data_IF_270110366299
#
_entry.id   IF_270110366299
#
_cell.length_a   1.000
_cell.length_b   1.000
_cell.length_c   1.000
_cell.angle_alpha   90.00
_cell.angle_beta   90.00
_cell.angle_gamma   90.00
#
_symmetry.space_group_name_H-M   'P 1'
#
loop_
_entity.id
_entity.type
_entity.pdbx_description
1 polymer ?
#
# COMPACT_ATOMS: atom_id res chain seq x y z
N UNK A 1 20.03 -13.29 3.18
CA UNK A 1 20.59 -11.40 3.14
C UNK A 1 20.91 -11.77 1.71
N UNK A 2 21.81 -12.45 1.08
CA UNK A 2 22.64 -12.41 -0.52
C UNK A 2 21.97 -12.64 -1.33
N UNK A 3 20.53 -13.46 -1.09
CA UNK A 3 19.16 -14.08 -2.26
C UNK A 3 18.39 -12.93 -2.48
N UNK A 4 18.44 -11.61 -1.46
CA UNK A 4 17.25 -10.38 -2.40
C UNK A 4 17.88 -9.28 -2.88
N UNK A 5 19.47 -9.44 -2.66
CA UNK A 5 20.16 -8.10 -3.56
C UNK A 5 20.22 -9.04 -5.33
N UNK A 6 20.06 -10.00 -5.29
CA UNK A 6 19.58 -10.76 -6.64
C UNK A 6 18.26 -10.74 -7.15
N UNK A 7 17.20 -10.04 -6.69
CA UNK A 7 16.09 -10.20 -6.74
C UNK A 7 15.24 -8.54 -7.40
N UNK A 8 16.30 -7.61 -6.65
CA UNK A 8 16.56 -5.91 -7.59
C UNK A 8 17.12 -5.92 -8.70
N UNK A 9 18.48 -7.01 -8.46
CA UNK A 9 19.62 -7.30 -9.12
C UNK A 9 19.55 -8.11 -10.50
N UNK A 10 18.93 -9.24 -10.69
CA UNK A 10 18.39 -10.02 -11.65
C UNK A 10 17.30 -9.76 -12.23
N UNK A 11 16.51 -8.58 -12.37
CA UNK A 11 15.07 -8.36 -12.99
C UNK A 11 15.35 -7.04 -14.13
N UNK A 12 16.62 -6.90 -13.91
CA UNK A 12 17.62 -5.30 -14.56
C UNK A 12 18.27 -6.06 -15.76
N UNK A 13 17.81 -7.01 -16.61
CA UNK A 13 18.87 -7.61 -17.89
C UNK A 13 17.69 -8.73 -18.52
N UNK A 14 17.21 -8.37 -19.24
CA UNK A 14 17.91 -8.61 -20.89
C UNK A 14 17.22 -7.67 -22.29
N UNK A 15 16.57 -7.03 -21.88
CA UNK A 15 15.90 -5.63 -22.67
C UNK A 15 15.88 -4.06 -21.82
N UNK A 16 16.28 -4.13 -20.79
CA UNK A 16 16.16 -2.78 -20.29
C UNK A 16 17.62 -2.06 -20.49
N UNK A 17 17.12 -1.08 -21.23
CA UNK A 17 18.75 0.08 -21.92
C UNK A 17 18.80 1.16 -20.74
N UNK A 18 19.81 1.23 -19.91
CA UNK A 18 19.49 2.07 -19.04
C UNK A 18 20.04 3.77 -19.58
N UNK A 19 20.66 3.36 -20.84
CA UNK A 19 20.31 4.88 -21.73
C UNK A 19 19.45 5.21 -22.06
N UNK A 20 18.18 4.56 -22.35
CA UNK A 20 16.96 4.95 -23.24
C UNK A 20 15.97 5.60 -22.57
N UNK A 21 16.31 5.62 -20.98
CA UNK A 21 15.04 6.45 -19.93
C UNK A 21 15.91 6.43 -18.65
N UNK A 22 15.83 7.59 -18.48
CA UNK A 22 16.21 8.18 -17.20
C UNK A 22 14.81 8.63 -16.66
N UNK A 23 14.25 7.48 -16.00
CA UNK A 23 13.20 6.97 -15.31
C UNK A 23 13.92 7.08 -13.89
N UNK A 24 13.54 8.43 -12.94
CA UNK A 24 14.12 8.51 -11.34
C UNK A 24 12.56 8.01 -10.74
N UNK A 25 12.66 6.99 -9.86
CA UNK A 25 11.70 6.72 -9.01
C UNK A 25 11.39 7.55 -7.48
N UNK A 26 10.60 8.06 -6.88
CA UNK A 26 10.31 8.82 -5.71
C UNK A 26 9.51 8.00 -4.74
N UNK A 27 9.85 7.29 -3.79
CA UNK A 27 8.70 6.53 -2.69
C UNK A 27 8.28 7.84 -1.86
N UNK A 28 7.48 7.84 -1.79
CA UNK A 28 6.64 9.04 -0.87
C UNK A 28 5.62 8.30 0.51
N UNK A 29 6.32 8.21 1.73
CA UNK A 29 5.47 7.42 2.54
C UNK A 29 5.77 7.61 3.97
N UNK A 30 5.14 6.92 5.08
CA UNK A 30 4.93 7.26 6.22
C UNK A 30 5.59 5.99 7.28
N UNK A 31 6.36 6.15 7.99
CA UNK A 31 7.18 5.25 8.68
C UNK A 31 7.26 5.52 10.47
N UNK A 32 6.32 5.13 11.24
CA UNK A 32 7.22 5.54 12.51
C UNK A 32 8.96 4.73 12.88
N UNK A 33 9.19 5.78 13.58
CA UNK A 33 11.01 5.52 13.66
C UNK A 33 10.94 4.41 15.05
N UNK A 34 11.87 3.40 14.80
CA UNK A 34 12.04 2.54 16.26
C UNK A 34 13.03 2.66 16.52
N UNK A 35 13.34 3.11 17.63
CA UNK A 35 14.15 3.20 18.07
C UNK A 35 15.18 2.26 18.93
N UNK A 36 15.94 1.16 18.16
CA UNK A 36 16.76 0.12 18.56
C UNK A 36 18.03 0.61 19.16
N UNK A 37 18.63 0.48 20.35
CA UNK A 37 19.53 0.08 21.10
C UNK A 37 20.38 -0.70 20.85
N UNK A 38 21.41 -1.06 20.00
CA UNK A 38 22.36 -1.75 20.17
C UNK A 38 24.06 -1.76 21.28
N UNK A 39 24.00 -1.97 22.20
CA UNK A 39 25.08 -2.23 22.78
C UNK A 39 25.77 -2.72 22.06
N UNK A 40 26.93 -1.76 21.39
CA UNK A 40 28.36 -2.02 21.04
C UNK A 40 28.56 -1.14 22.26
N UNK A 41 29.59 -2.20 22.81
CA UNK A 41 31.40 -1.67 23.82
C UNK A 41 32.31 -1.04 23.08
N UNK A 42 32.70 0.49 22.71
CA UNK A 42 33.41 1.10 22.16
C UNK A 42 33.68 2.32 22.16
N UNK A 43 33.85 3.01 23.41
CA UNK A 43 34.22 4.57 23.43
C UNK A 43 33.22 5.53 23.19
N UNK A 44 32.71 6.30 24.15
CA UNK A 44 31.37 7.00 24.51
C UNK A 44 32.40 8.37 23.75
N UNK A 45 31.23 9.26 23.10
CA UNK A 45 31.31 10.68 22.98
C UNK A 45 31.05 11.77 23.97
N UNK A 46 30.87 12.58 24.46
CA UNK A 46 30.21 13.42 25.55
C UNK A 46 28.53 14.01 25.88
N UNK A 47 27.91 13.27 26.66
CA UNK A 47 26.66 13.86 27.24
C UNK A 47 26.47 15.51 26.99
N UNK A 48 25.98 15.91 25.71
CA UNK A 48 25.47 17.22 26.07
C UNK A 48 24.62 17.55 24.48
N UNK A 49 23.92 16.52 23.95
CA UNK A 49 22.82 16.97 22.80
C UNK A 49 21.76 16.89 23.24
N UNK A 50 21.00 17.90 23.58
CA UNK A 50 19.41 18.23 23.86
C UNK A 50 18.83 17.36 22.56
N UNK A 51 17.49 16.88 23.39
CA UNK A 51 16.99 16.05 22.61
C UNK A 51 16.37 17.62 21.22
N UNK A 52 15.91 17.18 20.50
CA UNK A 52 15.59 18.03 19.10
C UNK A 52 14.52 18.17 19.97
N UNK A 53 14.13 19.92 19.34
CA UNK A 53 12.85 20.03 20.48
C UNK A 53 11.36 19.58 19.25
N UNK A 54 10.86 18.74 19.80
CA UNK A 54 9.73 18.79 18.59
C UNK A 54 8.97 19.98 19.00
N UNK A 55 8.84 20.65 17.45
CA UNK A 55 8.04 21.53 17.45
C UNK A 55 6.39 20.89 18.33
N UNK A 56 5.72 21.16 18.62
CA UNK A 56 4.23 20.80 18.84
C UNK A 56 3.42 21.15 17.22
N UNK A 57 3.24 20.67 16.85
CA UNK A 57 2.24 20.75 15.52
C UNK A 57 1.00 22.12 16.05
N UNK A 58 1.51 23.29 15.39
CA UNK A 58 0.74 24.23 15.49
C UNK A 58 -0.49 24.09 14.37
N UNK A 59 -1.63 24.39 14.87
CA UNK A 59 -2.81 23.88 13.97
C UNK A 59 -2.86 25.43 13.06
N UNK A 60 -2.70 25.20 12.35
CA UNK A 60 -3.05 25.97 11.18
C UNK A 60 -4.36 26.20 10.97
N UNK A 61 -5.64 27.16 11.25
CA UNK A 61 -7.07 27.03 10.33
C UNK A 61 -6.88 27.75 9.29
N UNK A 62 -5.67 27.77 8.52
CA UNK A 62 -5.82 28.55 7.05
C UNK A 62 -6.59 28.01 6.18
N UNK A 63 -5.79 26.72 6.24
CA UNK A 63 -5.91 25.58 4.94
C UNK A 63 -6.67 24.51 5.32
N UNK A 64 -6.96 24.00 6.58
CA UNK A 64 -7.95 22.96 6.96
C UNK A 64 -7.67 21.60 7.08
N UNK A 65 -5.75 21.56 6.79
CA UNK A 65 -5.09 20.24 6.52
C UNK A 65 -4.54 20.57 8.70
N UNK A 66 -4.12 19.23 9.00
CA UNK A 66 -3.62 18.73 10.29
C UNK A 66 -2.30 18.47 9.63
N UNK A 67 -1.36 19.12 8.66
CA UNK A 67 -0.10 18.94 8.53
C UNK A 67 1.00 20.01 9.18
N UNK A 68 2.52 19.78 8.57
CA UNK A 68 2.95 20.91 8.75
C UNK A 68 2.35 22.21 8.08
N UNK A 69 2.83 23.69 8.71
CA UNK A 69 2.50 24.57 7.76
C UNK A 69 3.50 24.79 6.75
N UNK A 70 2.58 24.86 5.89
CA UNK A 70 2.80 25.41 4.01
C UNK A 70 3.78 26.66 4.23
N UNK A 71 5.15 26.94 4.09
CA UNK A 71 5.14 28.27 3.45
C UNK A 71 4.95 28.64 2.43
N UNK A 72 3.80 29.83 1.94
CA UNK A 72 3.49 30.24 0.73
C UNK A 72 4.98 30.50 -0.05
N UNK A 73 4.89 31.03 -1.22
CA UNK A 73 6.22 31.61 -2.47
C UNK A 73 5.59 31.54 -3.66
N UNK A 74 6.60 32.85 -4.25
CA UNK A 74 5.68 32.48 -5.99
C UNK A 74 6.72 32.15 -6.80
N UNK A 75 8.06 31.58 -5.70
CA UNK A 75 8.95 30.54 -7.12
C UNK A 75 8.72 28.89 -6.54
N UNK A 76 9.36 28.37 -7.55
CA UNK A 76 9.48 26.98 -7.08
C UNK A 76 7.99 26.22 -6.83
N UNK A 77 7.81 25.03 -6.11
CA UNK A 77 6.39 24.21 -6.11
C UNK A 77 5.66 25.19 -5.27
N UNK A 78 6.10 25.88 -4.50
CA UNK A 78 4.92 27.20 -3.30
C UNK A 78 3.61 27.82 -4.27
N UNK A 79 4.50 27.86 -5.60
CA UNK A 79 3.39 29.39 -5.84
C UNK A 79 2.07 27.91 -6.74
N UNK A 80 1.74 26.86 -6.53
CA UNK A 80 1.06 26.19 -6.69
C UNK A 80 0.20 25.56 -5.35
N UNK A 81 0.35 25.80 -4.14
CA UNK A 81 -0.04 25.04 -3.01
C UNK A 81 -0.89 25.84 -2.94
N UNK A 82 -1.17 26.85 -2.75
CA UNK A 82 -2.73 27.79 -2.42
C UNK A 82 -3.38 27.28 -3.54
N UNK A 83 -3.27 27.02 -4.47
CA UNK A 83 -4.44 27.03 -5.41
C UNK A 83 -4.56 25.40 -5.38
N UNK A 84 -3.89 24.24 -4.67
CA UNK A 84 -3.79 23.17 -4.87
C UNK A 84 -4.50 22.28 -3.58
N UNK A 85 -4.34 23.24 -2.32
CA UNK A 85 -5.06 23.14 -1.36
C UNK A 85 -5.97 23.90 -1.04
N UNK A 86 -6.57 25.27 -1.49
CA UNK A 86 -7.60 25.67 -1.58
C UNK A 86 -9.04 24.90 -2.68
N UNK A 87 -8.10 23.69 -3.35
CA UNK A 87 -9.38 23.16 -4.28
C UNK A 87 -9.41 21.69 -3.57
N UNK A 88 -8.41 21.12 -2.64
CA UNK A 88 -8.45 19.71 -1.77
C UNK A 88 -9.37 19.89 -1.13
N UNK A 89 -10.41 18.86 -0.86
CA UNK A 89 -11.19 18.27 0.06
C UNK A 89 -10.80 17.36 0.61
N UNK A 90 -10.29 17.47 1.93
CA UNK A 90 -9.80 16.06 3.09
C UNK A 90 -11.09 15.14 3.51
N UNK A 91 -12.14 15.68 3.78
CA UNK A 91 -13.33 14.77 3.95
C UNK A 91 -13.30 13.97 2.55
N UNK A 92 -13.40 14.29 1.26
CA UNK A 92 -14.07 13.72 -0.05
C UNK A 92 -13.20 12.12 0.03
N UNK A 93 -11.75 12.90 0.43
CA UNK A 93 -10.31 11.99 0.27
C UNK A 93 -10.37 10.57 1.29
N UNK A 94 -11.12 10.82 2.83
CA UNK A 94 -11.32 10.13 3.69
C UNK A 94 -12.66 9.03 3.28
N UNK A 95 -13.49 10.05 2.75
CA UNK A 95 -14.94 9.06 2.27
C UNK A 95 -14.34 7.98 1.02
N UNK A 96 -13.62 8.14 0.42
CA UNK A 96 -13.05 7.28 -0.61
C UNK A 96 -12.15 6.03 0.42
N UNK A 97 -10.97 6.92 1.16
CA UNK A 97 -9.91 5.77 1.65
C UNK A 97 -11.80 4.88 2.80
N UNK A 98 -12.22 5.22 3.20
CA UNK A 98 -13.15 4.21 4.09
C UNK A 98 -13.89 3.32 2.81
N UNK A 99 -14.09 3.92 1.78
CA UNK A 99 -14.90 2.88 1.28
C UNK A 99 -13.75 2.03 0.59
N UNK A 100 -12.90 2.52 -0.04
CA UNK A 100 -11.60 1.17 -0.14
C UNK A 100 -11.12 0.41 1.13
N UNK A 101 -10.75 1.33 2.16
CA UNK A 101 -10.03 0.31 3.26
C UNK A 101 -11.61 -0.77 3.82
N UNK A 102 -12.65 -1.20 3.20
CA UNK A 102 -13.75 -1.92 3.84
C UNK A 102 -13.49 -3.25 3.27
N UNK A 103 -12.98 -3.07 2.57
CA UNK A 103 -12.54 -4.61 1.39
C UNK A 103 -11.22 -4.79 1.02
N UNK A 104 -11.04 -6.93 1.40
CA UNK A 104 -10.01 -7.17 0.72
C UNK A 104 -9.96 -8.09 -0.55
N UNK A 105 -8.33 -6.72 -1.14
CA UNK A 105 -8.09 -6.40 -2.37
C UNK A 105 -7.45 -7.41 -2.81
N UNK A 106 -7.31 -8.58 -2.71
CA UNK A 106 -6.31 -9.85 -3.94
C UNK A 106 -6.33 -8.93 -5.34
N UNK A 107 -5.72 -9.22 -5.86
CA UNK A 107 -5.59 -8.82 -7.15
C UNK A 107 -6.69 -9.65 -8.23
N UNK A 108 -7.66 -8.59 -8.81
CA UNK A 108 -8.38 -9.19 -9.85
C UNK A 108 -9.77 -9.95 -8.75
N UNK A 109 -9.87 -9.54 -7.50
CA UNK A 109 -10.81 -10.20 -6.78
C UNK A 109 -12.06 -9.00 -6.12
N UNK A 110 -12.72 -9.57 -6.08
CA UNK A 110 -14.49 -8.40 -5.58
C UNK A 110 -13.52 -7.21 -5.25
N UNK A 111 -13.36 -7.49 -4.14
CA UNK A 111 -12.70 -6.10 -3.81
C UNK A 111 -12.15 -5.10 -4.26
N UNK A 112 -11.09 -5.74 -4.79
CA UNK A 112 -10.42 -4.73 -5.83
C UNK A 112 -10.92 -4.37 -7.03
N UNK A 113 -12.06 -5.01 -7.30
CA UNK A 113 -13.09 -4.39 -8.77
C UNK A 113 -14.08 -3.53 -8.55
N UNK A 114 -14.01 -3.69 -7.09
CA UNK A 114 -15.17 -2.49 -6.70
C UNK A 114 -14.36 -1.70 -6.66
N UNK A 115 -13.07 -1.11 -5.97
CA UNK A 115 -12.25 -0.28 -6.09
C UNK A 115 -11.95 0.21 -7.63
N UNK A 116 -11.49 -0.28 -8.14
CA UNK A 116 -11.12 -0.06 -9.82
C UNK A 116 -12.59 0.47 -10.05
N UNK A 117 -13.53 -0.07 -9.85
CA UNK A 117 -14.93 0.50 -10.65
C UNK A 117 -15.42 1.81 -9.57
N UNK A 118 -15.10 1.93 -8.51
CA UNK A 118 -15.01 3.93 -7.64
C UNK A 118 -14.06 4.38 -8.38
N UNK A 119 -13.14 4.26 -8.39
CA UNK A 119 -11.59 4.85 -9.45
C UNK A 119 -12.23 5.44 -10.63
N UNK A 120 -12.51 4.90 -11.58
CA UNK A 120 -13.50 4.68 -12.94
C UNK A 120 -14.39 6.02 -12.67
N UNK A 121 -15.74 5.52 -11.96
CA UNK A 121 -16.80 6.60 -11.60
C UNK A 121 -16.40 7.75 -10.67
N UNK A 122 -15.31 7.93 -10.43
CA UNK A 122 -14.23 9.12 -10.06
C UNK A 122 -14.51 9.89 -11.20
N UNK A 123 -13.25 9.19 -11.72
CA UNK A 123 -12.45 10.17 -12.54
C UNK A 123 -13.46 10.57 -14.03
N UNK A 124 -14.67 9.64 -14.22
CA UNK A 124 -15.27 10.00 -15.30
C UNK A 124 -16.33 11.20 -14.50
N UNK A 125 -16.58 11.14 -13.66
CA UNK A 125 -17.55 12.16 -12.87
C UNK A 125 -17.07 13.37 -13.02
N UNK A 126 -15.20 13.76 -13.23
CA UNK A 126 -14.34 14.96 -13.26
C UNK A 126 -14.23 15.06 -14.94
N UNK A 127 -14.99 14.35 -15.74
CA UNK A 127 -15.09 14.68 -17.34
C UNK A 127 -13.69 13.43 -17.78
N UNK A 128 -13.55 12.73 -17.06
CA UNK A 128 -11.57 12.05 -17.93
C UNK A 128 -12.94 10.71 -18.41
N UNK A 129 -12.19 10.90 -19.67
CA UNK A 129 -12.72 10.29 -21.31
C UNK A 129 -12.09 9.51 -21.95
N UNK A 130 -12.56 7.69 -22.10
CA UNK A 130 -11.66 6.99 -23.00
C UNK A 130 -10.78 7.58 -23.97
N UNK A 131 -9.15 7.47 -23.83
CA UNK A 131 -8.35 7.90 -24.85
C UNK A 131 -8.75 7.73 -26.31
N UNK A 132 -8.94 6.87 -26.43
CA UNK A 132 -9.06 5.69 -27.97
C UNK A 132 -10.65 6.76 -28.02
N UNK A 133 -11.30 7.74 -27.58
CA UNK A 133 -12.91 7.94 -28.28
C UNK A 133 -13.69 7.01 -28.10
N UNK A 134 -13.32 5.76 -27.69
CA UNK A 134 -14.15 4.88 -27.29
C UNK A 134 -15.68 5.46 -25.82
N UNK A 135 -16.68 4.55 -25.75
CA UNK A 135 -17.20 5.09 -25.06
C UNK A 135 -18.72 5.85 -25.71
N UNK A 136 -19.78 5.94 -24.80
CA UNK A 136 -20.82 7.27 -24.94
C UNK A 136 -21.18 8.40 -24.59
N UNK A 137 -21.04 9.23 -25.50
CA UNK A 137 -20.85 11.00 -26.18
C UNK A 137 -22.32 11.07 -24.45
N UNK A 138 -21.15 11.19 -23.52
CA UNK A 138 -22.04 11.92 -22.46
C UNK A 138 -21.46 13.78 -22.05
N UNK A 139 -21.36 14.53 -23.60
CA UNK A 139 -20.62 15.30 -23.67
C UNK A 139 -22.03 16.10 -23.41
N UNK A 140 -22.62 15.57 -23.84
CA UNK A 140 -24.23 16.76 -23.60
C UNK A 140 -24.91 16.65 -22.26
N UNK A 141 -25.01 17.67 -21.88
CA UNK A 141 -25.92 17.83 -20.72
C UNK A 141 -27.21 17.92 -21.05
N UNK A 142 -28.00 17.31 -19.58
CA UNK A 142 -29.10 17.24 -19.79
C UNK A 142 -30.08 18.65 -20.36
N UNK A 143 -29.08 19.80 -20.79
CA UNK A 143 -29.74 21.16 -20.80
C UNK A 143 -29.51 21.27 -22.32
N UNK A 144 -28.82 20.57 -22.85
CA UNK A 144 -28.11 20.30 -24.17
C UNK A 144 -26.98 21.64 -24.88
N UNK A 145 -26.28 21.67 -23.15
CA UNK A 145 -25.04 22.59 -23.58
C UNK A 145 -24.07 22.14 -24.58
N UNK A 146 -22.83 22.33 -25.58
CA UNK A 146 -21.82 22.23 -25.73
C UNK A 146 -21.23 22.22 -24.31
N UNK A 147 -20.53 20.85 -24.07
CA UNK A 147 -19.55 21.00 -23.13
C UNK A 147 -17.77 21.72 -23.78
N UNK A 148 -17.12 22.49 -23.02
CA UNK A 148 -15.47 22.62 -23.45
C UNK A 148 -15.02 21.44 -23.52
N UNK A 149 -14.13 21.24 -24.85
CA UNK A 149 -13.42 20.79 -25.44
C UNK A 149 -12.40 19.99 -24.04
N UNK A 150 -12.95 19.25 -23.41
CA UNK A 150 -11.54 18.75 -22.31
C UNK A 150 -11.02 17.42 -22.99
N UNK A 151 -10.27 17.81 -23.92
CA UNK A 151 -9.99 16.10 -24.51
C UNK A 151 -8.49 15.92 -23.72
N UNK A 152 -8.29 17.17 -23.08
CA UNK A 152 -6.66 17.09 -22.35
C UNK A 152 -7.06 16.39 -21.10
N UNK A 153 -8.18 15.46 -20.88
CA UNK A 153 -8.35 14.71 -19.76
C UNK A 153 -8.96 13.32 -20.26
N UNK A 154 -7.89 12.13 -20.19
CA UNK A 154 -8.06 10.64 -21.02
C UNK A 154 -7.60 9.72 -19.93
N UNK A 155 -8.66 8.85 -20.22
CA UNK A 155 -8.85 7.75 -19.22
C UNK A 155 -8.54 6.62 -19.96
N UNK A 156 -7.93 5.18 -19.50
CA UNK A 156 -7.36 3.94 -19.98
C UNK A 156 -7.71 2.92 -18.69
N UNK A 157 -8.36 2.04 -19.12
CA UNK A 157 -8.29 0.82 -18.35
C UNK A 157 -7.37 -0.20 -19.30
N UNK A 158 -6.42 -0.46 -18.63
CA UNK A 158 -5.61 -1.78 -19.22
C UNK A 158 -5.66 -2.94 -18.55
N UNK A 159 -6.57 -4.00 -19.82
CA UNK A 159 -6.46 -5.39 -19.24
C UNK A 159 -5.34 -6.23 -19.53
N UNK A 160 -4.85 -6.89 -18.57
CA UNK A 160 -3.88 -8.15 -18.77
C UNK A 160 -4.07 -9.15 -18.15
N UNK A 161 -3.51 -10.33 -18.57
CA UNK A 161 -3.70 -11.81 -17.66
C UNK A 161 -3.35 -11.76 -16.42
N UNK A 162 -4.56 -12.18 -15.42
CA UNK A 162 -3.55 -12.62 -14.41
C UNK A 162 -2.72 -13.72 -13.98
N UNK A 163 -3.37 -14.38 -14.90
CA UNK A 163 -2.07 -15.83 -14.97
C UNK A 163 -2.88 -16.81 -14.35
N UNK A 164 -3.34 -16.71 -13.35
CA UNK A 164 -4.86 -18.09 -12.32
C UNK A 164 -5.82 -16.90 -12.35
N UNK A 165 -6.63 -17.64 -11.55
CA UNK A 165 -7.72 -17.40 -11.11
C UNK A 165 -8.31 -16.37 -9.70
N UNK A 166 -8.72 -15.22 -9.62
CA UNK A 166 -8.77 -14.20 -8.44
C UNK A 166 -9.00 -14.80 -7.78
N UNK A 167 -8.45 -15.15 -6.80
CA UNK A 167 -9.37 -15.36 -5.10
C UNK A 167 -9.99 -14.75 -4.23
N UNK A 168 -11.36 -14.56 -3.87
CA UNK A 168 -11.62 -13.97 -3.29
C UNK A 168 -11.96 -14.10 -1.56
N UNK A 169 -11.35 -13.91 -0.84
CA UNK A 169 -12.48 -15.25 0.36
C UNK A 169 -13.42 -14.16 0.89
N UNK A 170 -14.54 -15.23 1.15
CA UNK A 170 -15.83 -14.85 1.83
C UNK A 170 -16.08 -15.15 3.09
N UNK A 171 -15.73 -16.26 3.79
CA UNK A 171 -15.97 -16.15 5.07
C UNK A 171 -14.95 -16.93 5.83
N UNK A 172 -14.46 -16.98 7.39
CA UNK A 172 -13.27 -17.90 8.20
C UNK A 172 -14.10 -17.62 9.51
N UNK A 173 -13.67 -18.95 10.07
CA UNK A 173 -13.16 -18.79 11.71
C UNK A 173 -13.02 -19.76 12.09
N UNK A 174 -11.93 -19.46 13.05
CA UNK A 174 -11.16 -20.17 14.17
C UNK A 174 -11.90 -20.26 15.68
N UNK A 175 -12.30 -21.39 16.10
CA UNK A 175 -13.02 -22.05 17.00
C UNK A 175 -12.21 -22.66 17.76
N UNK A 176 -12.10 -22.19 19.43
CA UNK A 176 -11.95 -23.74 20.42
C UNK A 176 -12.80 -24.07 20.69
N UNK A 177 -12.88 -25.14 21.51
CA UNK A 177 -13.84 -26.02 21.47
C UNK A 177 -13.37 -27.29 22.86
N UNK A 178 -13.96 -27.24 23.56
CA UNK A 178 -13.54 -28.50 25.04
C UNK A 178 -15.06 -29.12 25.27
N UNK A 179 -14.99 -30.38 25.79
CA UNK A 179 -16.22 -30.66 26.51
C UNK A 179 -16.77 -29.53 27.77
N UNK A 180 -16.12 -29.11 28.28
CA UNK A 180 -16.01 -28.27 29.50
C UNK A 180 -16.25 -26.82 29.05
N UNK A 181 -15.93 -26.40 27.93
CA UNK A 181 -16.04 -25.07 27.41
C UNK A 181 -17.27 -24.88 26.47
N UNK A 182 -18.28 -24.25 25.99
CA UNK A 182 -18.92 -23.34 25.70
C UNK A 182 -18.65 -22.31 24.34
N UNK A 183 -17.70 -23.26 23.19
CA UNK A 183 -17.25 -23.18 22.62
C UNK A 183 -16.68 -21.70 21.95
N UNK A 184 -15.54 -20.83 22.02
CA UNK A 184 -14.88 -19.77 22.13
C UNK A 184 -14.80 -19.46 20.69
N UNK A 185 -15.10 -18.34 19.45
CA UNK A 185 -14.71 -17.90 18.46
C UNK A 185 -13.28 -16.77 18.48
N UNK A 186 -12.31 -17.51 18.18
CA UNK A 186 -11.17 -17.11 18.57
C UNK A 186 -10.97 -15.81 17.67
N UNK A 187 -11.57 -15.51 16.23
CA UNK A 187 -11.07 -15.09 15.15
C UNK A 187 -12.29 -15.30 13.84
N UNK A 188 -12.49 -14.59 13.43
CA UNK A 188 -13.70 -14.74 12.10
C UNK A 188 -14.53 -13.60 11.49
N UNK A 189 -14.88 -13.67 9.90
CA UNK A 189 -15.22 -13.23 9.11
C UNK A 189 -16.26 -13.68 8.12
N UNK A 190 -17.27 -12.70 8.03
CA UNK A 190 -18.73 -13.24 7.53
C UNK A 190 -18.57 -11.94 6.70
N UNK A 191 -18.12 -11.15 6.39
CA UNK A 191 -18.67 -9.78 5.76
C UNK A 191 -16.98 -9.35 5.40
N UNK A 192 -16.88 -8.29 4.29
CA UNK A 192 -15.90 -7.88 3.93
C UNK A 192 -14.99 -6.62 4.39
N UNK A 193 -16.14 -5.81 5.54
CA UNK A 193 -15.65 -4.68 6.05
C UNK A 193 -14.92 -5.40 7.62
N UNK A 194 -15.54 -6.90 7.99
CA UNK A 194 -14.86 -7.68 9.58
C UNK A 194 -13.72 -7.25 9.50
N UNK A 195 -13.17 -7.01 10.56
CA UNK A 195 -11.69 -6.91 11.35
C UNK A 195 -10.70 -7.92 11.42
N UNK A 196 -11.21 -9.03 11.23
CA UNK A 196 -10.10 -10.49 11.34
C UNK A 196 -9.99 -10.83 9.73
N UNK A 197 -10.59 -10.09 8.67
CA UNK A 197 -10.56 -10.76 7.32
C UNK A 197 -9.46 -10.90 6.63
N UNK A 198 -8.15 -10.24 7.35
CA UNK A 198 -6.31 -10.66 6.73
C UNK A 198 -6.51 -11.98 7.30
N UNK A 199 -7.38 -12.64 8.17
CA UNK A 199 -6.90 -13.88 8.97
C UNK A 199 -6.48 -15.04 7.69
N UNK A 200 -7.03 -14.54 6.30
CA UNK A 200 -7.43 -15.54 5.40
C UNK A 200 -6.27 -15.36 4.52
N UNK A 201 -4.65 -15.95 4.37
CA UNK A 201 -3.84 -15.72 3.21
C UNK A 201 -4.15 -15.81 1.88
N UNK A 202 -3.41 -15.19 0.83
CA UNK A 202 -4.39 -14.62 -0.65
C UNK A 202 -3.88 -16.96 -0.95
N UNK A 203 -4.91 -17.13 -1.61
CA UNK A 203 -5.02 -18.44 -1.96
C UNK A 203 -4.91 -19.90 -1.07
N UNK A 204 -5.33 -19.42 0.25
CA UNK A 204 -5.81 -19.90 1.40
C UNK A 204 -6.85 -21.12 0.69
N UNK A 205 -6.91 -22.28 0.24
CA UNK A 205 -8.16 -23.19 0.60
C UNK A 205 -9.11 -22.76 1.53
N UNK A 206 -10.33 -23.38 0.66
CA UNK A 206 -11.46 -23.69 1.47
C UNK A 206 -11.65 -24.81 1.97
N UNK A 207 -12.19 -24.76 3.40
CA UNK A 207 -12.76 -26.28 3.76
C UNK A 207 -12.61 -25.83 5.21
N UNK A 208 -12.91 -27.00 5.94
CA UNK A 208 -12.75 -27.30 7.44
C UNK A 208 -12.07 -28.35 7.99
N UNK A 209 -11.63 -27.87 9.01
CA UNK A 209 -10.53 -29.09 9.96
C UNK A 209 -10.93 -28.84 11.44
N UNK A 210 -10.78 -30.28 12.24
CA UNK A 210 -10.72 -29.94 13.94
C UNK A 210 -9.60 -30.57 14.10
N UNK A 211 -8.97 -30.62 14.87
CA UNK A 211 -7.61 -31.17 15.56
C UNK A 211 -7.25 -30.40 17.09
N UNK A 212 -6.36 -31.41 17.32
CA UNK A 212 -5.79 -31.00 19.07
C UNK A 212 -4.59 -29.89 18.26
N UNK A 213 -4.45 -28.90 18.94
CA UNK A 213 -3.29 -27.44 18.67
C UNK A 213 -2.03 -28.37 19.03
N UNK A 214 -0.96 -28.27 18.50
CA UNK A 214 0.62 -28.81 18.78
C UNK A 214 0.85 -26.66 18.39
N UNK A 215 2.21 -27.36 19.14
CA UNK A 215 2.94 -25.56 19.31
C UNK A 215 4.42 -25.82 18.40
N UNK A 216 4.71 -27.16 18.56
CA UNK A 216 5.72 -27.84 17.86
C UNK A 216 6.08 -28.30 16.78
N UNK A 217 6.42 -27.97 15.33
CA UNK A 217 6.36 -29.27 14.05
C UNK A 217 6.74 -30.74 14.73
N UNK A 218 7.51 -30.49 15.84
CA UNK A 218 8.14 -32.23 16.52
C UNK A 218 6.39 -32.88 16.74
N UNK A 219 6.00 -31.79 17.40
CA UNK A 219 4.69 -32.97 18.02
C UNK A 219 3.03 -32.79 17.26
N UNK A 220 3.36 -32.88 15.71
CA UNK A 220 2.38 -32.71 14.94
C UNK A 220 2.01 -34.35 14.58
N UNK A 221 0.95 -34.28 14.67
CA UNK A 221 0.01 -35.99 14.83
C UNK A 221 -0.79 -35.29 13.44
N UNK A 222 -1.22 -36.62 12.87
CA UNK A 222 -2.05 -36.71 11.97
C UNK A 222 -3.09 -36.26 12.16
N UNK A 223 -4.35 -35.31 12.02
CA UNK A 223 -5.06 -34.45 12.23
C UNK A 223 -5.19 -32.89 12.83
N UNK A 224 -3.87 -33.07 13.56
CA UNK A 224 -3.74 -32.26 14.74
C UNK A 224 -3.35 -30.20 14.00
N UNK A 225 -3.70 -29.65 14.68
CA UNK A 225 -3.96 -27.90 13.96
C UNK A 225 -2.55 -27.54 14.59
N UNK A 226 -1.58 -27.22 13.98
CA UNK A 226 0.10 -26.62 14.26
C UNK A 226 -0.32 -24.74 14.24
N UNK A 227 0.49 -24.17 15.32
CA UNK A 227 0.14 -22.96 16.09
C UNK A 227 1.21 -22.78 15.92
N UNK A 228 1.92 -21.42 15.45
CA UNK A 228 3.46 -21.12 15.36
C UNK A 228 3.71 -19.92 15.04
N UNK A 229 4.72 -19.29 15.78
CA UNK A 229 5.08 -17.90 15.50
C UNK A 229 6.29 -17.72 13.82
N UNK A 230 6.20 -19.05 13.16
CA UNK A 230 7.42 -19.14 11.93
C UNK A 230 6.30 -18.81 10.90
N UNK A 231 6.88 -18.27 9.77
CA UNK A 231 6.66 -17.54 8.26
C UNK A 231 5.53 -18.91 7.50
N UNK A 232 4.21 -18.95 7.50
CA UNK A 232 3.48 -19.35 6.59
C UNK A 232 3.94 -20.55 5.53
N UNK A 233 4.73 -20.03 4.52
CA UNK A 233 5.80 -20.05 3.64
C UNK A 233 6.69 -21.42 3.47
N UNK A 234 7.36 -21.46 4.83
CA UNK A 234 7.89 -22.36 5.42
C UNK A 234 7.34 -23.41 6.03
N UNK A 235 6.16 -23.09 6.95
CA UNK A 235 5.59 -24.13 7.76
C UNK A 235 4.95 -25.42 6.63
N UNK A 236 3.99 -24.49 5.48
CA UNK A 236 2.92 -25.55 5.16
C UNK A 236 3.36 -26.80 4.60
N UNK A 237 4.63 -26.97 4.32
CA UNK A 237 5.33 -28.48 3.17
C UNK A 237 5.47 -29.07 4.68
N UNK A 238 6.44 -28.79 5.72
CA UNK A 238 6.42 -29.17 6.99
C UNK A 238 5.64 -29.79 7.51
N UNK A 239 4.37 -29.53 7.82
CA UNK A 239 3.05 -29.76 8.37
C UNK A 239 2.38 -30.56 7.92
N UNK A 240 2.32 -30.22 6.41
CA UNK A 240 1.59 -31.21 5.50
C UNK A 240 2.08 -32.74 5.45
N UNK A 241 3.85 -32.54 5.27
CA UNK A 241 4.26 -33.78 5.40
C UNK A 241 4.34 -34.51 7.09
N UNK A 242 3.80 -34.08 8.08
CA UNK A 242 3.26 -34.57 9.36
C UNK A 242 2.15 -35.26 9.08
N UNK A 243 1.20 -34.97 8.42
CA UNK A 243 -0.12 -35.03 8.51
C UNK A 243 -1.36 -34.19 9.42
N UNK A 244 -0.53 -32.46 9.38
CA UNK A 244 -1.27 -31.57 9.72
C UNK A 244 -2.46 -31.30 9.23
N UNK A 245 -3.56 -30.90 9.94
CA UNK A 245 -4.89 -30.46 9.35
C UNK A 245 -4.97 -29.20 8.67
N UNK A 246 -4.21 -28.60 9.78
CA UNK A 246 -3.99 -26.66 9.38
C UNK A 246 -2.97 -26.27 9.42
N UNK A 247 -2.53 -25.13 9.67
CA UNK A 247 -1.41 -24.41 10.34
C UNK A 247 -1.93 -22.83 10.32
N UNK A 248 -1.61 -22.53 11.33
CA UNK A 248 -2.09 -21.15 12.41
C UNK A 248 -0.70 -20.12 12.38
N UNK A 249 -0.19 -18.88 11.94
CA UNK A 249 0.60 -18.38 12.05
C UNK A 249 0.81 -16.87 12.65
N UNK A 250 0.96 -16.88 13.25
CA UNK A 250 1.17 -15.48 14.58
C UNK A 250 2.53 -14.53 13.91
N UNK A 251 2.79 -14.97 12.92
CA UNK A 251 4.02 -13.84 12.43
C UNK A 251 3.87 -13.16 11.90
N UNK A 252 4.30 -12.15 12.15
CA UNK A 252 4.19 -10.43 11.76
C UNK A 252 5.95 -10.57 11.62
N UNK A 253 5.99 -9.33 10.63
CA UNK A 253 7.67 -8.74 10.72
C UNK A 253 7.72 -7.89 10.95
N UNK A 254 9.54 -7.69 11.36
CA UNK A 254 9.50 -7.04 12.34
C UNK A 254 9.42 -5.23 12.57
N UNK A 255 9.21 -4.65 11.55
CA UNK A 255 8.73 -3.36 11.44
C UNK A 255 7.23 -3.22 11.50
N UNK A 256 6.51 -4.22 11.87
CA UNK A 256 4.97 -4.20 12.30
C UNK A 256 5.12 -3.68 13.58
N UNK A 257 6.21 -3.87 14.62
CA UNK A 257 5.98 -3.92 15.89
C UNK A 257 6.14 -2.67 15.92
N UNK A 258 4.83 -2.22 16.58
CA UNK A 258 4.52 -0.93 17.47
C UNK A 258 5.32 -0.62 18.50
N UNK A 259 6.60 0.52 17.92
CA UNK A 259 7.19 1.26 18.76
C UNK A 259 7.24 1.62 20.23
N UNK A 260 5.27 2.07 20.70
CA UNK A 260 5.45 2.79 21.12
C UNK A 260 4.72 1.45 22.52
N UNK A 261 4.01 1.83 24.11
CA UNK A 261 3.86 0.58 25.01
C UNK A 261 2.19 0.57 24.32
N UNK A 262 1.78 1.13 23.62
CA UNK A 262 0.44 0.61 23.57
C UNK A 262 0.38 -0.69 22.62
N UNK A 263 1.45 -1.67 22.56
CA UNK A 263 1.63 -2.89 21.80
C UNK A 263 0.60 -3.12 20.58
N UNK A 264 0.17 -2.42 19.91
CA UNK A 264 -1.46 -2.73 18.94
C UNK A 264 -0.61 -3.69 17.65
N UNK A 265 0.75 -4.28 17.65
CA UNK A 265 1.47 -5.34 17.05
C UNK A 265 0.87 -6.47 17.76
N UNK A 266 0.15 -6.89 18.90
CA UNK A 266 -0.52 -8.00 19.36
C UNK A 266 -1.37 -8.43 18.78
N UNK A 267 -2.20 -7.27 18.11
CA UNK A 267 -3.80 -8.02 17.56
C UNK A 267 -3.49 -7.61 16.44
N UNK A 268 -2.71 -7.42 15.60
CA UNK A 268 -2.41 -7.38 14.27
C UNK A 268 -1.88 -9.04 13.82
N UNK A 269 -2.87 -8.96 12.69
CA UNK A 269 -2.97 -9.95 11.75
C UNK A 269 -2.19 -9.95 10.09
N UNK A 270 -1.08 -10.28 10.20
CA UNK A 270 -0.35 -10.05 9.04
C UNK A 270 -1.25 -10.71 7.37
N UNK A 271 -1.63 -9.66 6.58
CA UNK A 271 -1.59 -10.10 5.11
C UNK A 271 -0.14 -10.72 4.66
N UNK A 272 -1.26 -11.96 4.43
CA UNK A 272 0.53 -12.57 3.43
C UNK A 272 -0.72 -13.51 2.42
N UNK A 273 0.43 -13.87 1.68
CA UNK A 273 0.01 -15.03 0.53
C UNK A 273 0.71 -16.70 0.70
N UNK A 274 -0.27 -17.62 0.07
CA UNK A 274 0.88 -19.02 0.14
C UNK A 274 0.62 -19.26 -1.67
N UNK A 275 1.48 -20.18 -2.03
CA UNK A 275 1.43 -20.36 -3.37
C UNK A 275 0.33 -20.99 -3.68
N UNK A 276 0.05 -20.58 -4.97
CA UNK A 276 -1.36 -21.26 -5.51
C UNK A 276 -1.19 -22.66 -5.66
N UNK A 277 -2.87 -23.35 -5.38
CA UNK A 277 -2.73 -24.63 -5.36
C UNK A 277 -2.39 -24.99 -4.02
N UNK A 278 -2.42 -24.45 -3.14
CA UNK A 278 -1.74 -25.08 -1.33
C UNK A 278 -2.94 -25.41 -1.30
N UNK A 279 -3.09 -27.00 -0.74
CA UNK A 279 -4.10 -28.10 -0.14
C UNK A 279 -4.21 -27.63 1.42
N UNK A 280 -3.40 -27.42 1.71
CA UNK A 280 -3.39 -27.45 3.58
C UNK A 280 -3.93 -26.34 4.02
N UNK A 281 -4.94 -26.42 4.77
CA UNK A 281 -5.54 -25.33 5.17
C UNK A 281 -4.67 -24.01 6.35
N UNK A 282 -4.63 -22.99 6.05
CA UNK A 282 -3.77 -22.12 6.42
C UNK A 282 -4.14 -20.65 6.44
N UNK A 283 -3.84 -20.06 7.98
CA UNK A 283 -4.45 -18.65 8.66
C UNK A 283 -3.25 -17.83 9.14
N UNK A 284 -3.33 -16.57 9.02
CA UNK A 284 -2.64 -16.11 9.79
C UNK A 284 -3.39 -15.47 10.93
N UNK A 285 -2.80 -15.05 12.33
CA UNK A 285 -3.53 -14.97 13.34
C UNK A 285 -3.16 -13.83 14.40
N UNK A 286 -3.33 -12.99 15.23
CA UNK A 286 -2.79 -12.73 16.20
C UNK A 286 -1.53 -12.87 16.99
N UNK A 287 -0.98 -12.22 18.02
CA UNK A 287 0.11 -12.83 18.69
C UNK A 287 -1.21 -13.26 19.86
N UNK A 288 -2.33 -12.38 20.16
CA UNK A 288 -3.10 -12.33 21.05
C UNK A 288 -4.15 -14.17 21.12
N UNK A 289 -4.60 -13.92 19.95
CA UNK A 289 -5.15 -15.09 18.98
C UNK A 289 -4.01 -16.21 19.69
N UNK A 290 -2.90 -16.31 18.99
CA UNK A 290 -1.52 -17.62 19.40
C UNK A 290 -1.54 -18.12 21.08
N UNK A 291 -1.72 -16.79 21.98
CA UNK A 291 -1.47 -16.99 23.46
C UNK A 291 -2.53 -17.34 23.80
N UNK A 292 -4.36 -17.07 23.31
CA UNK A 292 -5.17 -17.30 24.06
C UNK A 292 -5.48 -19.30 23.05
N UNK A 293 -4.65 -19.33 22.53
CA UNK A 293 -5.05 -20.48 22.30
C UNK A 293 -4.08 -21.71 23.28
N UNK A 294 -3.16 -21.24 23.60
CA UNK A 294 -1.74 -21.32 24.02
C UNK A 294 -2.36 -21.53 25.98
N UNK A 295 -3.14 -21.06 26.16
CA UNK A 295 -3.65 -20.75 27.39
C UNK A 295 -4.68 -21.75 27.58
N UNK A 296 -5.46 -21.70 26.88
CA UNK A 296 -6.52 -23.09 26.60
C UNK A 296 -6.48 -24.07 26.12
N UNK A 297 -5.46 -24.41 25.91
CA UNK A 297 -4.93 -25.98 25.85
C UNK A 297 -4.13 -26.50 27.23
N UNK A 298 -3.56 -25.26 28.08
CA UNK A 298 -3.50 -25.55 29.09
C UNK A 298 -4.71 -26.05 30.35
N UNK A 299 -5.70 -25.17 30.46
CA UNK A 299 -6.92 -25.38 31.21
C UNK A 299 -7.60 -26.31 30.47
N UNK A 300 -7.79 -26.86 29.32
CA UNK A 300 -8.60 -27.65 28.88
C UNK A 300 -7.62 -28.73 27.90
N UNK A 301 -7.32 -30.58 28.86
CA UNK A 301 -6.78 -31.16 27.92
C UNK A 301 -7.32 -31.27 26.78
N UNK A 302 -8.67 -31.71 26.82
CA UNK A 302 -9.18 -32.27 25.53
C UNK A 302 -9.43 -31.20 24.63
N UNK A 303 -9.39 -29.79 24.50
CA UNK A 303 -9.34 -28.79 23.63
C UNK A 303 -9.26 -29.25 21.87
N UNK A 304 -9.69 -28.71 21.67
CA UNK A 304 -10.11 -29.06 19.82
C UNK A 304 -10.05 -27.35 19.48
N UNK A 305 -9.61 -27.46 18.12
CA UNK A 305 -9.42 -26.16 17.53
C UNK A 305 -10.00 -26.53 15.78
N UNK A 306 -11.22 -25.73 15.80
CA UNK A 306 -11.85 -25.67 14.24
C UNK A 306 -11.47 -24.81 13.53
N UNK A 307 -11.56 -24.93 12.57
CA UNK A 307 -10.81 -23.99 11.41
C UNK A 307 -11.76 -24.23 10.34
N UNK A 308 -12.32 -22.98 9.47
CA UNK A 308 -13.32 -23.13 8.63
C UNK A 308 -12.64 -21.56 7.56
N UNK A 309 -12.73 -22.03 6.03
CA UNK A 309 -12.58 -21.39 5.17
C UNK A 309 -13.44 -21.18 3.95
N UNK A 310 -13.95 -20.23 3.60
CA UNK A 310 -14.20 -20.58 2.37
C UNK A 310 -14.15 -19.30 1.48
N UNK A 311 -13.55 -19.63 0.04
CA UNK A 311 -12.80 -19.08 -0.73
C UNK A 311 -13.70 -19.18 -2.57
N UNK A 312 -13.54 -18.35 -2.95
CA UNK A 312 -14.42 -18.33 -4.47
C UNK A 312 -13.13 -17.67 -5.44
N UNK A 313 -13.17 -18.92 -6.85
CA UNK A 313 -11.86 -18.52 -7.84
C UNK A 313 -13.16 -17.86 -9.06
N UNK A 314 -12.19 -17.17 -9.31
CA UNK A 314 -13.30 -16.30 -11.02
C UNK A 314 -12.13 -15.89 -11.75
N UNK A 315 -12.75 -16.83 -13.04
CA UNK A 315 -11.44 -16.23 -14.18
C UNK A 315 -11.36 -14.72 -14.94
N UNK A 316 -10.64 -13.86 -14.80
CA UNK A 316 -11.02 -12.47 -14.68
C UNK A 316 -9.67 -11.91 -15.12
N UNK A 317 -9.89 -11.01 -15.81
CA UNK A 317 -8.15 -9.91 -16.17
C UNK A 317 -8.22 -9.14 -15.57
N UNK A 318 -6.76 -8.99 -15.19
CA UNK A 318 -6.47 -7.99 -14.35
C UNK A 318 -6.24 -6.17 -15.03
N UNK A 319 -7.37 -5.57 -13.99
CA UNK A 319 -7.12 -4.08 -14.89
C UNK A 319 -6.50 -3.43 -13.96
N UNK A 320 -6.01 -2.59 -15.28
CA UNK A 320 -5.11 -1.09 -14.48
C UNK A 320 -5.32 0.10 -14.85
N UNK A 321 -5.79 1.14 -13.92
CA UNK A 321 -6.31 2.51 -14.56
C UNK A 321 -5.26 3.12 -14.65
N UNK A 322 -5.35 4.01 -15.76
CA UNK A 322 -4.54 5.17 -16.13
C UNK A 322 -5.22 6.31 -16.09
N UNK A 323 -5.10 7.34 -15.66
CA UNK A 323 -5.80 9.00 -15.34
C UNK A 323 -4.39 9.90 -16.04
N UNK A 324 -5.01 10.75 -17.08
CA UNK A 324 -4.24 11.63 -17.84
C UNK A 324 -4.58 13.10 -17.90
N UNK A 325 -3.94 13.89 -17.03
CA UNK A 325 -4.31 15.49 -17.37
C UNK A 325 -3.09 15.69 -18.78
N UNK A 326 -3.48 15.75 -19.87
CA UNK A 326 -2.35 15.87 -21.25
C UNK A 326 -2.07 17.12 -20.96
N UNK A 327 -0.46 17.16 -21.16
CA UNK A 327 0.30 18.26 -20.91
C UNK A 327 0.02 19.56 -22.13
N UNK A 328 -0.20 20.57 -21.61
CA UNK A 328 -0.56 21.87 -23.08
C UNK A 328 1.06 22.19 -23.85
N UNK A 329 1.98 22.06 -23.96
CA UNK A 329 3.04 22.33 -24.27
C UNK A 329 4.17 20.86 -25.14
N UNK A 330 3.87 20.23 -24.09
CA UNK A 330 4.92 18.60 -24.40
C UNK A 330 4.11 17.52 -23.67
N UNK A 331 3.26 17.01 -24.51
CA UNK A 331 1.82 16.31 -23.99
C UNK A 331 2.66 15.06 -24.32
N UNK A 332 3.63 14.59 -25.01
CA UNK A 332 4.42 13.48 -25.21
C UNK A 332 4.86 12.95 -24.09
N UNK A 333 5.18 13.92 -22.76
CA UNK A 333 6.23 13.57 -22.07
C UNK A 333 5.18 13.73 -20.91
N UNK A 334 5.85 12.23 -19.93
CA UNK A 334 4.43 12.26 -19.02
C UNK A 334 5.56 12.02 -17.39
N UNK A 335 4.99 12.43 -16.66
CA UNK A 335 5.30 12.39 -14.85
C UNK A 335 4.54 10.89 -14.73
N UNK A 336 4.88 9.86 -14.25
CA UNK A 336 3.98 8.39 -14.17
C UNK A 336 3.56 8.91 -12.26
N UNK A 337 2.68 8.47 -11.75
CA UNK A 337 2.00 8.55 -10.20
C UNK A 337 1.97 7.45 -10.45
N UNK A 338 2.30 6.26 -9.32
CA UNK A 338 1.56 5.12 -9.01
C UNK A 338 1.12 5.31 -7.54
N UNK A 339 -0.45 4.53 -7.88
CA UNK A 339 -1.13 4.12 -6.18
C UNK A 339 -2.29 2.91 -6.01
N UNK A 340 -0.99 1.77 -5.95
CA UNK A 340 -1.56 0.65 -5.56
C UNK A 340 -2.79 0.33 -5.29
N UNK A 341 -3.79 -0.72 -5.54
CA UNK A 341 -4.66 -1.21 -5.31
C UNK A 341 -4.90 -1.84 -3.96
N UNK A 342 -3.88 -3.14 -4.83
CA UNK A 342 -3.98 -4.13 -3.80
C UNK A 342 -3.64 -4.14 -2.39
N UNK A 343 -4.26 -5.47 -1.21
CA UNK A 343 -4.14 -5.31 -0.18
C UNK A 343 -5.09 -4.81 0.16
N UNK A 344 -5.70 -5.18 2.13
CA UNK A 344 -6.37 -4.29 2.98
C UNK A 344 -5.66 -3.41 3.80
N UNK A 345 -5.98 -2.14 3.66
CA UNK A 345 -5.41 -1.12 4.53
C UNK A 345 -6.12 0.01 4.09
N UNK A 346 -6.60 0.87 5.47
CA UNK A 346 -6.58 2.42 5.52
C UNK A 346 -4.97 3.18 4.88
N UNK A 347 -4.07 2.99 5.09
CA UNK A 347 -2.97 3.74 5.20
C UNK A 347 -1.90 3.43 3.80
N UNK A 348 -1.47 2.12 4.14
CA UNK A 348 -1.19 0.88 2.63
C UNK A 348 -2.40 0.02 2.42
N UNK A 349 -3.17 0.85 1.60
CA UNK A 349 -2.83 1.76 0.19
C UNK A 349 -4.42 2.96 0.10
N UNK A 350 -4.80 2.15 1.02
CA UNK A 350 -6.29 2.81 0.81
C UNK A 350 -6.07 4.76 0.49
N UNK A 351 -5.08 5.25 1.22
CA UNK A 351 -4.55 6.55 0.95
C UNK A 351 -4.34 7.05 0.03
N UNK A 352 -3.61 6.11 -0.81
CA UNK A 352 -3.11 6.31 -1.49
C UNK A 352 -4.12 6.49 -3.21
N UNK A 353 -5.04 5.49 -3.21
CA UNK A 353 -6.34 5.69 -3.58
C UNK A 353 -6.73 6.76 -3.52
N UNK A 354 -7.42 7.07 -2.59
CA UNK A 354 -8.15 8.64 -2.07
C UNK A 354 -7.87 9.61 -2.09
N UNK A 355 -6.50 9.75 -1.67
CA UNK A 355 -5.74 10.61 -1.70
C UNK A 355 -5.43 11.42 -3.12
N UNK A 356 -5.08 10.93 -4.43
CA UNK A 356 -4.81 10.80 -5.38
C UNK A 356 -5.76 11.06 -6.63
N UNK A 357 -6.98 10.27 -5.99
CA UNK A 357 -8.31 10.90 -6.79
C UNK A 357 -8.50 12.20 -6.22
N UNK A 358 -8.71 12.46 -4.93
CA UNK A 358 -8.64 13.67 -4.78
C UNK A 358 -8.08 14.69 -5.02
N UNK A 359 -6.75 14.57 -4.90
CA UNK A 359 -5.31 15.46 -5.87
C UNK A 359 -5.71 15.48 -7.02
N UNK A 360 -5.98 14.75 -7.79
CA UNK A 360 -6.55 15.11 -9.67
C UNK A 360 -7.65 15.58 -8.92
N UNK A 361 -8.60 15.84 -8.78
CA UNK A 361 -9.83 16.55 -8.34
C UNK A 361 -9.38 18.30 -8.36
N UNK A 362 -8.44 18.19 -7.68
CA UNK A 362 -7.55 19.79 -6.72
C UNK A 362 -7.28 20.21 -8.03
N UNK A 363 -6.60 19.57 -8.62
CA UNK A 363 -5.67 20.01 -9.91
C UNK A 363 -6.28 20.79 -11.46
N UNK A 364 -7.71 19.32 -11.81
CA UNK A 364 -8.43 19.68 -12.57
C UNK A 364 -9.65 21.26 -12.04
N UNK A 365 -9.69 20.78 -10.91
CA UNK A 365 -10.68 22.43 -10.71
C UNK A 365 -10.41 23.03 -10.59
N UNK A 366 -8.67 23.33 -10.19
CA UNK A 366 -7.40 24.87 -9.92
C UNK A 366 -7.78 25.25 -11.61
N UNK A 367 -7.36 24.15 -11.99
CA UNK A 367 -7.03 24.46 -14.17
C UNK A 367 -8.13 25.44 -14.59
N UNK A 368 -9.36 24.65 -14.26
CA UNK A 368 -10.94 25.27 -14.83
C UNK A 368 -11.20 26.39 -14.14
N UNK A 369 -10.92 26.54 -13.05
CA UNK A 369 -11.12 28.12 -12.41
C UNK A 369 -9.91 29.05 -13.02
N UNK A 370 -9.01 28.64 -13.68
CA UNK A 370 -7.97 29.57 -14.07
C UNK A 370 -6.88 30.55 -12.61
N UNK A 371 -6.99 29.51 -11.85
CA UNK A 371 -5.96 29.63 -10.38
C UNK A 371 -4.66 28.68 -10.78
N UNK A 372 -4.75 27.52 -11.53
CA UNK A 372 -3.07 26.95 -12.22
C UNK A 372 -3.55 26.92 -13.90
N UNK A 373 -2.52 27.17 -14.49
CA UNK A 373 -2.42 26.81 -15.90
C UNK A 373 -2.09 25.62 -15.95
N UNK A 374 -2.32 25.12 -17.15
CA UNK A 374 -2.50 23.57 -17.13
C UNK A 374 -1.08 23.31 -17.78
N UNK A 375 -0.96 21.89 -16.98
CA UNK A 375 0.75 21.51 -17.26
C UNK A 375 1.68 21.36 -18.73
N UNK A 376 2.68 21.50 -18.21
CA UNK A 376 3.58 21.87 -19.86
C UNK A 376 3.36 20.34 -20.45
N UNK A 377 3.99 19.04 -18.91
CA UNK A 377 4.25 17.77 -19.28
C UNK A 377 2.43 17.24 -18.85
N UNK A 378 2.45 16.10 -19.77
CA UNK A 378 1.40 15.10 -19.18
C UNK A 378 1.90 14.51 -17.62
N UNK A 379 0.43 14.45 -16.56
CA UNK A 379 0.75 13.80 -15.56
C UNK A 379 -0.32 12.53 -15.75
N UNK A 380 0.02 11.34 -15.61
CA UNK A 380 -0.48 10.06 -15.80
C UNK A 380 -0.31 9.78 -14.04
N UNK A 381 -1.64 9.69 -13.60
CA UNK A 381 -1.78 8.82 -12.37
C UNK A 381 -2.05 7.06 -12.59
N UNK A 382 -2.22 5.84 -11.80
CA UNK A 382 -1.76 4.67 -12.32
C UNK A 382 -2.49 3.96 -10.70
N UNK A 383 -3.37 3.56 -11.01
CA UNK A 383 -4.19 2.20 -10.34
C UNK A 383 -3.82 0.90 -10.44
N UNK A 384 -3.91 -0.16 -9.86
CA UNK A 384 -3.46 -1.33 -10.02
C UNK A 384 -3.21 -2.10 -9.23
N UNK A 385 -2.42 -3.30 -9.74
CA UNK A 385 -1.58 -4.41 -8.75
C UNK A 385 -0.11 -4.10 -8.53
N UNK A 386 0.22 -3.92 -6.92
CA UNK A 386 1.58 -3.48 -6.57
C UNK A 386 2.65 -4.10 -7.55
N UNK A 387 3.50 -3.33 -8.14
CA UNK A 387 4.50 -2.91 -9.35
C UNK A 387 4.40 -3.79 -10.47
N UNK A 388 2.99 -4.38 -10.77
CA UNK A 388 2.61 -5.14 -12.10
C UNK A 388 1.73 -3.88 -12.48
N UNK A 389 0.65 -3.14 -12.09
CA UNK A 389 0.46 -1.61 -12.93
C UNK A 389 1.34 -0.77 -13.22
N UNK A 390 2.64 -0.90 -12.52
CA UNK A 390 3.88 -0.03 -13.04
C UNK A 390 4.30 -0.65 -14.77
N UNK A 391 4.64 -2.32 -14.37
CA UNK A 391 4.96 -2.59 -15.95
C UNK A 391 4.31 -2.48 -16.78
N UNK A 392 2.75 -3.04 -16.69
CA UNK A 392 1.98 -2.50 -17.35
C UNK A 392 1.53 -1.11 -17.73
N UNK A 393 1.60 -0.24 -17.20
CA UNK A 393 1.91 1.20 -17.83
C UNK A 393 2.94 1.83 -18.86
N UNK A 394 3.98 0.94 -18.24
CA UNK A 394 5.40 1.31 -18.62
C UNK A 394 5.40 0.56 -20.41
N UNK A 395 5.12 -1.07 -20.53
CA UNK A 395 4.77 -1.44 -21.43
C UNK A 395 3.83 -0.44 -22.23
N UNK A 396 2.75 -0.36 -22.08
CA UNK A 396 1.60 0.26 -22.66
C UNK A 396 1.67 1.78 -23.00
N UNK A 397 2.42 2.78 -22.24
CA UNK A 397 2.65 3.89 -22.32
C UNK A 397 3.45 4.52 -23.72
N UNK A 398 2.68 4.96 -24.53
CA UNK A 398 3.10 6.08 -25.72
C UNK A 398 3.88 6.86 -25.36
N UNK A 399 3.58 7.48 -23.82
CA UNK A 399 4.23 9.01 -23.96
C UNK A 399 5.79 8.79 -23.28
N UNK A 400 6.43 8.87 -23.50
CA UNK A 400 7.94 9.16 -22.71
C UNK A 400 7.54 9.70 -21.35
N UNK A 401 8.11 8.36 -20.60
CA UNK A 401 7.52 8.36 -19.27
C UNK A 401 9.25 9.16 -18.64
N UNK A 402 9.28 10.35 -18.20
CA UNK A 402 10.84 11.27 -17.78
C UNK A 402 10.74 10.95 -16.20
N UNK A 403 9.83 10.96 -15.39
CA UNK A 403 9.90 11.06 -14.23
C UNK A 403 8.89 9.53 -13.48
N UNK A 404 8.74 9.24 -12.33
CA UNK A 404 8.16 8.46 -11.92
C UNK A 404 8.04 8.68 -9.95
N UNK A 405 6.59 9.08 -9.60
CA UNK A 405 6.50 9.00 -8.13
C UNK A 405 5.92 7.56 -7.59
N UNK A 406 6.04 7.01 -6.64
CA UNK A 406 5.32 5.77 -5.98
C UNK A 406 4.42 6.54 -4.59
N UNK A 407 3.36 6.68 -4.48
CA UNK A 407 2.36 7.16 -3.68
C UNK A 407 1.00 6.68 -3.12
N UNK A 408 1.71 5.44 -2.13
CA UNK A 408 0.69 4.42 -1.77
C UNK A 408 0.07 4.80 -0.42
N UNK A 409 1.23 5.27 0.41
CA UNK A 409 0.98 5.43 1.50
C UNK A 409 1.17 7.41 2.53
N UNK A 410 -0.08 7.46 2.05
CA UNK A 410 0.05 9.18 2.24
C UNK A 410 -0.75 9.73 3.59
N UNK A 411 -0.67 10.64 3.80
CA UNK A 411 -1.52 11.11 4.78
C UNK A 411 -1.59 10.73 6.38
N UNK A 412 -0.53 9.85 6.74
CA UNK A 412 -0.60 9.70 8.08
C UNK A 412 -0.39 10.48 8.82
N UNK A 413 -1.21 10.63 10.00
CA UNK A 413 -1.06 11.28 10.87
C UNK A 413 0.51 11.19 12.19
N UNK A 414 0.97 12.11 12.15
CA UNK A 414 1.96 12.15 12.90
C UNK A 414 1.84 11.81 14.45
N UNK A 415 0.97 12.70 15.31
CA UNK A 415 0.85 12.39 16.49
C UNK A 415 0.06 10.77 16.61
N UNK A 416 -1.01 9.93 15.73
CA UNK A 416 -1.50 9.47 15.73
C UNK A 416 -0.40 7.63 15.38
N UNK A 417 0.71 8.06 14.89
CA UNK A 417 1.46 6.74 14.55
C UNK A 417 3.05 6.90 14.68
N UNK A 418 3.22 8.38 14.88
CA UNK A 418 4.56 8.82 14.42
C UNK A 418 5.31 9.12 13.39
N UNK A 419 4.44 9.03 12.39
CA UNK A 419 5.03 8.87 11.06
C UNK A 419 5.41 9.88 10.53
N UNK A 420 6.55 10.53 9.97
CA UNK A 420 6.73 11.92 9.25
C UNK A 420 6.70 12.27 7.85
N UNK A 421 6.58 12.79 7.63
CA UNK A 421 7.14 13.24 5.89
C UNK A 421 8.44 12.53 5.54
N UNK A 422 8.50 11.68 4.18
CA UNK A 422 9.56 10.85 3.77
C UNK A 422 9.98 11.12 2.78
N UNK A 423 11.14 11.10 2.23
CA UNK A 423 11.07 11.57 1.02
C UNK A 423 12.17 10.18 0.71
N UNK A 424 12.23 8.92 0.14
CA UNK A 424 12.98 7.93 -0.34
C UNK A 424 12.83 8.06 -2.03
N UNK A 425 13.89 7.94 -2.17
CA UNK A 425 14.80 8.12 -4.05
C UNK A 425 15.56 7.18 -4.20
N UNK A 426 15.94 7.24 -5.67
CA UNK A 426 16.92 6.41 -6.30
C UNK A 426 17.95 7.33 -5.88
N UNK A 427 19.08 6.38 -6.04
CA UNK A 427 20.72 6.77 -6.06
C UNK A 427 20.80 8.48 -6.57
N UNK A 428 21.06 9.21 -5.57
CA UNK A 428 20.91 10.75 -6.44
C UNK A 428 22.07 10.91 -4.74
N UNK A 429 23.01 12.19 -5.36
CA UNK A 429 24.07 12.34 -4.27
C UNK A 429 22.72 12.94 -3.25
N UNK A 430 21.95 13.30 -2.69
CA UNK A 430 21.09 13.46 -1.69
C UNK A 430 20.51 12.56 -1.10
N UNK A 431 20.90 11.02 -1.39
CA UNK A 431 20.14 9.58 -1.35
C UNK A 431 22.21 9.41 -0.33
N UNK A 432 22.88 9.75 -0.48
CA UNK A 432 24.32 9.88 0.17
C UNK A 432 24.23 10.80 1.96
N UNK A 433 23.87 11.49 1.83
CA UNK A 433 23.78 12.21 2.81
C UNK A 433 22.38 13.24 2.74
N UNK A 434 21.22 12.91 3.71
CA UNK A 434 20.19 13.30 3.77
C UNK A 434 19.57 14.98 4.43
N UNK A 435 19.60 15.77 3.95
CA UNK A 435 19.62 17.59 4.79
C UNK A 435 18.00 17.36 5.53
N UNK A 436 18.09 17.80 6.41
CA UNK A 436 17.16 18.21 7.01
C UNK A 436 15.59 19.37 6.23
N UNK A 437 14.44 18.80 6.65
CA UNK A 437 13.96 17.93 7.17
C UNK A 437 13.70 16.40 6.44
N UNK A 438 14.35 16.10 5.86
CA UNK A 438 14.25 14.91 5.06
C UNK A 438 15.84 13.91 6.35
N UNK A 439 15.15 12.44 6.06
CA UNK A 439 16.05 11.34 6.78
C UNK A 439 15.86 10.41 6.05
N UNK A 440 16.92 9.38 6.54
CA UNK A 440 16.70 8.25 5.30
C UNK A 440 15.81 7.04 6.58
N UNK A 441 15.44 5.91 6.04
CA UNK A 441 14.86 4.87 7.03
C UNK A 441 15.98 3.91 7.09
N UNK A 442 15.50 3.05 8.17
CA UNK A 442 16.26 1.60 7.89
C UNK A 442 15.67 1.16 6.25
N UNK A 443 15.19 1.25 5.47
CA UNK A 443 14.84 0.60 4.49
C UNK A 443 15.52 1.60 3.28
N UNK A 444 15.71 2.57 3.17
CA UNK A 444 16.27 3.32 2.30
C UNK A 444 17.75 3.51 2.87
N UNK A 445 18.35 3.44 3.72
CA UNK A 445 19.90 3.34 4.36
C UNK A 445 20.84 2.49 3.76
N UNK A 446 20.49 2.00 2.50
CA UNK A 446 21.31 0.92 2.38
C UNK A 446 22.77 1.39 1.49
N UNK A 447 23.71 1.42 1.81
CA UNK A 447 24.80 1.72 1.15
C UNK A 447 25.03 1.91 -0.35
N UNK A 448 25.46 2.93 -1.51
CA UNK A 448 25.12 3.44 -2.47
C UNK A 448 26.72 3.76 -3.12
N UNK A 449 26.94 2.79 -4.55
CA UNK A 449 28.12 2.72 -4.89
C UNK A 449 27.82 4.17 -5.59
N UNK A 450 29.23 5.28 -5.58
CA UNK A 450 29.41 6.26 -6.18
C UNK A 450 29.14 6.65 -7.67
N UNK A 451 29.24 5.57 -9.04
CA UNK A 451 29.10 5.49 -9.46
C UNK A 451 27.87 5.38 -10.00
N UNK A 452 27.19 4.34 -9.13
CA UNK A 452 25.59 4.74 -9.37
C UNK A 452 24.56 5.80 -9.05
N UNK A 453 25.39 6.92 -8.44
CA UNK A 453 24.73 8.21 -8.22
C UNK A 453 24.52 8.80 -9.72
N UNK A 454 23.18 9.45 -9.78
CA UNK A 454 22.93 10.01 -10.66
C UNK A 454 21.82 11.15 -10.57
N UNK A 455 22.25 12.91 -10.66
CA UNK A 455 22.07 13.93 -10.40
C UNK A 455 20.40 13.68 -10.56
N UNK A 456 19.37 13.85 -10.00
CA UNK A 456 18.06 13.78 -10.72
C UNK A 456 17.64 15.46 -10.20
N UNK A 457 16.81 15.94 -11.30
CA UNK A 457 15.92 17.50 -10.65
C UNK A 457 14.74 17.03 -10.17
N UNK A 458 14.31 15.61 -9.99
CA UNK A 458 12.68 15.28 -9.56
C UNK A 458 13.33 15.63 -8.00
N UNK A 459 14.58 15.03 -8.32
CA UNK A 459 14.49 14.89 -6.00
C UNK A 459 14.90 16.37 -5.39
N UNK A 460 15.60 17.04 -6.65
CA UNK A 460 15.52 18.74 -5.94
C UNK A 460 14.18 19.20 -5.71
N UNK A 461 13.28 18.90 -6.93
CA UNK A 461 12.12 19.15 -6.77
C UNK A 461 10.86 19.07 -5.56
N UNK A 462 10.87 17.71 -5.66
CA UNK A 462 10.66 16.55 -4.06
C UNK A 462 10.80 17.43 -2.46
N UNK A 463 12.83 17.88 -2.61
CA UNK A 463 12.73 18.32 -1.81
C UNK A 463 12.36 19.85 -1.34
N UNK A 464 12.03 20.02 -2.52
CA UNK A 464 11.86 21.90 -2.06
C UNK A 464 10.15 22.07 -2.03
N UNK A 465 9.76 20.65 -2.11
CA UNK A 465 8.26 20.85 -1.97
C UNK A 465 7.98 20.46 -0.62
N UNK A 466 8.92 19.48 0.16
CA UNK A 466 9.31 18.71 1.54
C UNK A 466 9.40 20.15 2.28
N UNK A 467 9.92 21.21 1.88
CA UNK A 467 10.24 22.47 2.60
C UNK A 467 9.24 23.07 2.45
N UNK A 468 8.64 23.42 1.76
CA UNK A 468 7.45 24.59 1.41
C UNK A 468 6.45 23.74 2.41
N UNK A 469 6.13 22.73 2.42
CA UNK A 469 5.32 21.86 3.12
C UNK A 469 5.64 21.61 4.61
N UNK A 470 6.77 22.05 5.47
CA UNK A 470 7.41 21.20 6.65
C UNK A 470 7.57 22.28 7.72
#
# INVERSE_FOLDING_TARGET
MERRQRIAGRWIGSRWDPTRAGIVLVLVGAIGLAQHGVSRRGDAPPDDAPPPRGSAPVSSPAHGHRGPDVAPGGAGPARFVEASYAAFRSERAMEIVRFVDQFYRAPGNDGFEKVIDRVIGELESLGFRPRDGSGPDRSTPPDGSTPPDERWLELEVIETALGHDAWTPVRAAIRAIAPDLEGETLLGFEAAPDVDRTMSPVYSPSGRATGRPCFQLADVEAGSILVTDQPLGFMIRRARARGAAAVLSSRIAPFNVDPTDRRRHLDAIAYTKVPVGTELLCFSISARAHARIRDLATTHPDLQITVEAESRLDARPLRTVVASIVGATRPQEAIAIACHVQEPGAVDNASGVGGFIEAMRSVVTAIRSDAMARPDRTISIIWGDEMAQSRVYLDHAERRTIAALSADMVGASTEQTGAIALLERDPDPGAVEPLPPDVHTPWGSTPVPADSLRPSGLSVVARCALIDVG
#
